data_IF_578521703935
#
_entry.id   IF_578521703935
#
_cell.length_a   1.000
_cell.length_b   1.000
_cell.length_c   1.000
_cell.angle_alpha   90.00
_cell.angle_beta   90.00
_cell.angle_gamma   90.00
#
_symmetry.space_group_name_H-M   'P 1'
#
loop_
_entity.id
_entity.type
_entity.pdbx_description
1 polymer ?
#
# COMPACT_ATOMS: atom_id res chain seq x y z
N UNK A 1 -7.57 -6.28 11.73
CA UNK A 1 -5.68 -6.48 12.12
C UNK A 1 -5.58 -8.00 12.86
N UNK A 2 -6.02 -7.82 13.94
CA UNK A 2 -5.60 -9.41 14.40
C UNK A 2 -6.42 -10.51 14.05
N UNK A 3 -7.26 -10.43 14.14
CA UNK A 3 -8.10 -11.78 13.40
C UNK A 3 -7.25 -12.08 12.20
N UNK A 4 -6.64 -10.84 11.31
CA UNK A 4 -6.05 -11.55 10.05
C UNK A 4 -4.76 -12.23 10.47
N UNK A 5 -3.93 -11.79 11.50
CA UNK A 5 -2.81 -12.03 12.14
C UNK A 5 -2.87 -13.92 12.69
N UNK A 6 -3.93 -13.42 13.56
CA UNK A 6 -4.21 -15.34 14.27
C UNK A 6 -4.60 -16.02 12.73
N UNK A 7 -5.41 -15.87 11.61
CA UNK A 7 -5.77 -16.25 10.61
C UNK A 7 -4.22 -16.85 10.33
N UNK A 8 -3.48 -15.99 9.77
CA UNK A 8 -2.32 -16.27 9.17
C UNK A 8 -1.20 -17.26 9.92
N UNK A 9 -1.29 -17.25 11.31
CA UNK A 9 -0.41 -17.96 12.23
C UNK A 9 -0.86 -19.62 12.18
N UNK A 10 -2.56 -19.44 12.76
CA UNK A 10 -3.52 -20.74 12.39
C UNK A 10 -3.30 -21.85 11.12
N UNK A 11 -3.35 -20.81 9.92
CA UNK A 11 -3.19 -21.04 8.67
C UNK A 11 -1.89 -21.99 8.40
N UNK A 12 -0.61 -21.29 9.07
CA UNK A 12 1.03 -21.98 8.56
C UNK A 12 0.59 -23.42 8.99
N UNK A 13 0.30 -23.16 10.60
CA UNK A 13 0.89 -24.37 11.75
C UNK A 13 -0.42 -25.66 11.42
N UNK A 14 -1.40 -25.27 10.84
CA UNK A 14 -2.30 -26.52 10.09
C UNK A 14 -2.48 -26.97 8.43
N UNK A 15 -1.56 -25.98 8.13
CA UNK A 15 -1.00 -26.37 6.60
C UNK A 15 -0.28 -27.71 6.82
N UNK A 16 0.55 -28.18 7.61
CA UNK A 16 1.30 -28.65 7.54
C UNK A 16 0.43 -30.43 7.54
N UNK A 17 -0.39 -30.29 8.61
CA UNK A 17 -1.15 -31.60 9.08
C UNK A 17 -2.45 -31.81 8.30
N UNK A 18 -2.70 -30.95 7.06
CA UNK A 18 -4.13 -31.01 6.69
C UNK A 18 -3.70 -31.47 5.13
N UNK A 19 -5.07 -32.91 4.84
CA UNK A 19 -4.71 -33.28 3.30
C UNK A 19 -5.50 -32.16 2.41
N UNK A 20 -6.41 -30.96 2.80
CA UNK A 20 -6.76 -29.89 1.76
C UNK A 20 -5.91 -28.50 2.28
N UNK A 21 -4.95 -28.67 1.08
CA UNK A 21 -3.89 -27.78 1.49
C UNK A 21 -4.50 -26.78 0.52
N UNK A 22 -5.51 -26.78 -0.23
CA UNK A 22 -6.03 -25.46 -0.76
C UNK A 22 -6.72 -24.40 -0.06
N UNK A 23 -7.12 -24.90 1.39
CA UNK A 23 -8.20 -24.23 1.88
C UNK A 23 -7.37 -23.30 2.93
N UNK A 24 -6.63 -24.12 3.45
CA UNK A 24 -4.83 -23.17 4.41
C UNK A 24 -4.57 -22.21 3.61
N UNK A 25 -4.22 -22.43 2.08
CA UNK A 25 -3.56 -21.57 1.41
C UNK A 25 -4.50 -20.25 1.25
N UNK A 26 -6.12 -20.38 1.07
CA UNK A 26 -6.86 -19.34 0.74
C UNK A 26 -6.90 -18.91 2.44
N UNK A 27 -6.94 -19.59 3.50
CA UNK A 27 -6.84 -18.54 4.90
C UNK A 27 -5.93 -17.81 5.02
N UNK A 28 -4.87 -18.41 4.77
CA UNK A 28 -3.84 -17.37 5.09
C UNK A 28 -3.66 -16.47 3.72
N UNK A 29 -3.54 -16.58 2.94
CA UNK A 29 -4.16 -15.27 1.87
C UNK A 29 -5.09 -14.34 2.32
N UNK A 30 -6.57 -14.62 2.30
CA UNK A 30 -7.30 -13.97 3.00
C UNK A 30 -7.03 -13.42 4.35
N UNK A 31 -6.75 -13.81 5.31
CA UNK A 31 -5.85 -13.32 6.60
C UNK A 31 -5.00 -12.31 6.75
N UNK A 32 -4.04 -12.61 5.64
CA UNK A 32 -3.01 -11.35 5.12
C UNK A 32 -3.74 -10.46 4.38
N UNK A 33 -4.81 -10.54 3.78
CA UNK A 33 -4.92 -9.76 2.73
C UNK A 33 -6.28 -8.47 3.95
N UNK A 34 -6.89 -8.93 4.75
CA UNK A 34 -7.90 -8.86 5.90
C UNK A 34 -6.69 -7.68 6.75
N UNK A 35 -5.53 -7.84 6.80
CA UNK A 35 -4.46 -7.87 7.73
C UNK A 35 -4.08 -6.23 7.11
N UNK A 36 -4.14 -6.38 6.06
CA UNK A 36 -2.98 -4.69 4.94
C UNK A 36 -4.44 -4.26 4.73
N UNK A 37 -5.84 -4.67 4.35
CA UNK A 37 -6.81 -3.86 4.38
C UNK A 37 -7.20 -2.93 5.19
N UNK A 38 -6.75 -3.60 6.49
CA UNK A 38 -7.38 -2.88 8.08
C UNK A 38 -6.15 -1.96 8.12
N UNK A 39 -4.94 -2.58 8.16
CA UNK A 39 -3.68 -1.07 7.91
C UNK A 39 -4.59 -0.20 6.71
N UNK A 40 -4.95 -0.02 5.73
CA UNK A 40 -4.71 0.85 5.00
C UNK A 40 -6.17 1.58 5.45
N UNK A 41 -7.82 0.92 6.14
CA UNK A 41 -8.19 1.79 7.06
C UNK A 41 -8.17 2.64 7.66
N UNK A 42 -7.00 2.20 8.12
CA UNK A 42 -6.13 2.92 10.00
C UNK A 42 -5.44 4.12 9.28
N UNK A 43 -4.97 3.93 7.99
CA UNK A 43 -4.09 5.10 7.50
C UNK A 43 -4.88 6.26 6.73
N UNK A 44 -6.23 4.93 6.14
CA UNK A 44 -7.00 6.64 5.42
C UNK A 44 -7.74 7.30 6.58
N UNK A 45 -8.01 6.54 7.54
CA UNK A 45 -8.99 7.49 8.38
C UNK A 45 -7.85 8.35 9.10
N UNK A 46 -6.56 7.59 9.60
CA UNK A 46 -5.51 8.99 10.25
C UNK A 46 -5.82 10.42 9.07
N UNK A 47 -5.62 9.54 7.70
CA UNK A 47 -5.54 11.02 6.71
C UNK A 47 -7.22 11.79 6.99
N UNK A 48 -7.83 11.29 6.70
CA UNK A 48 -9.10 11.87 6.64
C UNK A 48 -9.45 13.05 8.14
N UNK A 49 -8.63 12.84 9.26
CA UNK A 49 -8.99 13.14 10.31
C UNK A 49 -10.07 12.48 11.47
N UNK A 50 -9.74 12.41 12.04
CA UNK A 50 -10.39 11.83 13.46
C UNK A 50 -11.80 12.85 13.86
N UNK A 51 -12.99 12.25 13.80
CA UNK A 51 -13.53 13.52 14.79
C UNK A 51 -13.42 12.97 16.43
N UNK A 52 -13.07 13.74 16.99
CA UNK A 52 -12.25 14.01 18.70
C UNK A 52 -13.01 15.04 19.31
N UNK A 53 -13.78 14.58 20.06
CA UNK A 53 -14.46 15.92 21.13
C UNK A 53 -13.55 16.04 22.21
N UNK A 54 -13.03 17.00 22.19
CA UNK A 54 -12.47 17.04 24.23
C UNK A 54 -11.23 15.45 24.23
N UNK A 55 -10.86 15.38 23.37
CA UNK A 55 -9.77 14.03 23.32
C UNK A 55 -10.39 12.58 23.63
N UNK A 56 -11.98 12.26 23.42
CA UNK A 56 -12.49 11.30 23.73
C UNK A 56 -13.15 11.33 21.92
N UNK A 57 -12.87 9.89 21.38
CA UNK A 57 -13.36 9.40 19.75
C UNK A 57 -14.72 9.57 19.91
N UNK A 58 -15.45 10.80 19.12
CA UNK A 58 -16.75 10.95 18.63
C UNK A 58 -16.77 10.85 17.79
N UNK A 59 -16.27 9.65 16.79
CA UNK A 59 -16.63 8.79 15.05
C UNK A 59 -17.48 7.83 15.85
N UNK A 60 -18.73 7.97 14.90
CA UNK A 60 -19.77 6.70 14.85
C UNK A 60 -18.60 5.20 14.51
N UNK A 61 -19.97 4.33 14.45
CA UNK A 61 -19.48 2.78 14.28
C UNK A 61 -18.78 2.94 12.46
N UNK A 62 -19.27 3.65 11.95
CA UNK A 62 -18.77 3.35 10.52
C UNK A 62 -18.29 4.98 9.93
N UNK A 63 -17.20 5.86 11.24
CA UNK A 63 -16.62 6.88 10.18
C UNK A 63 -15.51 6.43 9.88
N UNK A 64 -14.71 5.42 9.96
CA UNK A 64 -14.20 4.17 9.39
C UNK A 64 -13.98 3.76 8.18
N UNK A 65 -15.42 3.77 7.76
CA UNK A 65 -15.49 3.51 6.29
C UNK A 65 -15.99 4.42 5.54
N UNK A 66 -15.14 4.93 4.52
CA UNK A 66 -15.75 6.18 3.95
C UNK A 66 -15.06 5.73 2.48
N UNK A 67 -15.35 5.86 1.79
CA UNK A 67 -14.62 6.21 -0.01
C UNK A 67 -13.27 6.29 -0.55
N UNK A 68 -12.64 6.98 0.59
CA UNK A 68 -11.99 7.71 0.87
C UNK A 68 -10.84 6.41 1.37
N UNK A 69 -11.51 6.21 2.88
CA UNK A 69 -10.48 4.73 3.29
C UNK A 69 -10.48 3.77 2.45
N UNK A 70 -11.31 3.09 2.23
CA UNK A 70 -11.69 2.81 0.84
C UNK A 70 -10.72 2.05 -0.09
N UNK A 71 -10.69 3.49 -1.14
CA UNK A 71 -9.69 3.93 -1.98
C UNK A 71 -8.12 3.67 -1.55
N UNK A 72 -7.60 4.22 0.05
CA UNK A 72 -6.18 3.84 0.15
C UNK A 72 -6.24 3.05 0.50
N UNK A 73 -7.01 1.97 1.50
CA UNK A 73 -7.11 0.32 2.12
C UNK A 73 -6.72 -0.78 0.38
N UNK A 74 -7.57 -0.86 -0.64
CA UNK A 74 -7.03 -1.11 -1.68
C UNK A 74 -6.13 -0.55 -2.41
N UNK A 75 -5.67 0.60 -1.99
CA UNK A 75 -4.23 0.96 -2.69
C UNK A 75 -2.82 0.42 -2.01
N UNK A 76 -2.97 0.32 -0.50
CA UNK A 76 -2.43 -0.09 0.17
C UNK A 76 -2.25 -1.86 0.16
N UNK A 77 -3.18 -2.67 0.06
CA UNK A 77 -3.28 -3.99 -0.49
C UNK A 77 -2.51 -4.08 -2.12
N UNK A 78 -2.74 -3.27 -3.06
CA UNK A 78 -2.22 -3.71 -4.17
C UNK A 78 -0.54 -3.47 -4.11
N UNK A 79 0.61 -2.21 -3.49
CA UNK A 79 1.39 -1.84 -3.20
C UNK A 79 1.91 -2.85 -2.39
N UNK A 80 1.56 -4.00 -1.61
CA UNK A 80 2.13 -4.90 -0.95
C UNK A 80 2.03 -6.08 -1.93
N UNK A 81 1.21 -6.21 -3.06
CA UNK A 81 1.55 -6.91 -3.81
C UNK A 81 2.40 -6.81 -4.89
N UNK A 82 2.91 -5.52 -5.31
CA UNK A 82 4.10 -5.25 -5.68
C UNK A 82 5.65 -5.27 -4.84
N UNK A 83 5.48 -4.99 -3.43
CA UNK A 83 6.77 -5.47 -2.89
C UNK A 83 6.85 -6.61 -2.86
N UNK A 84 5.59 -7.58 -2.56
CA UNK A 84 5.79 -9.07 -2.28
C UNK A 84 6.82 -9.47 -3.35
N UNK A 85 5.70 -9.12 -4.52
CA UNK A 85 6.44 -9.46 -5.84
C UNK A 85 8.07 -9.13 -6.28
N UNK A 86 8.10 -8.14 -5.80
CA UNK A 86 9.11 -7.28 -6.13
C UNK A 86 10.31 -8.15 -5.49
N UNK A 87 10.06 -8.62 -4.06
CA UNK A 87 11.13 -9.07 -3.30
C UNK A 87 10.99 -10.47 -3.67
N UNK A 88 9.95 -11.40 -4.39
CA UNK A 88 9.93 -12.79 -5.00
C UNK A 88 10.81 -12.50 -5.94
N UNK A 89 10.88 -11.42 -6.99
CA UNK A 89 11.95 -11.41 -7.65
C UNK A 89 13.19 -11.59 -7.64
N UNK A 90 13.65 -11.34 -6.77
CA UNK A 90 14.67 -11.27 -5.85
C UNK A 90 15.17 -12.95 -5.67
N UNK A 91 14.08 -13.77 -5.10
CA UNK A 91 14.36 -14.91 -4.43
C UNK A 91 13.90 -16.02 -5.29
N UNK A 92 13.59 -15.92 -6.38
CA UNK A 92 13.06 -16.64 -7.77
C UNK A 92 14.10 -16.70 -8.88
N UNK A 93 14.16 -17.57 -9.74
CA UNK A 93 14.60 -17.74 -10.96
C UNK A 93 13.82 -18.59 -12.08
N UNK A 94 14.20 -18.38 -13.38
CA UNK A 94 13.58 -18.86 -14.14
C UNK A 94 11.99 -18.58 -14.42
N UNK A 95 11.24 -19.43 -14.65
CA UNK A 95 9.75 -18.92 -15.09
C UNK A 95 8.89 -18.85 -13.98
N UNK A 96 8.64 -18.85 -12.57
CA UNK A 96 8.71 -18.30 -11.54
C UNK A 96 9.00 -16.55 -11.22
N UNK A 97 10.35 -16.72 -11.91
CA UNK A 97 10.56 -14.80 -11.56
C UNK A 97 9.99 -14.07 -12.69
N UNK A 98 9.62 -14.63 -14.22
CA UNK A 98 9.58 -13.84 -15.05
C UNK A 98 7.76 -13.77 -14.65
N UNK A 99 7.20 -14.67 -13.60
CA UNK A 99 5.63 -14.38 -13.44
C UNK A 99 5.04 -13.37 -12.17
N UNK A 100 6.32 -13.82 -11.31
CA UNK A 100 6.53 -12.40 -10.19
C UNK A 100 7.14 -11.34 -10.82
N UNK A 101 7.76 -10.66 -12.02
CA UNK A 101 7.89 -9.43 -13.21
C UNK A 101 6.75 -9.52 -13.26
N UNK A 102 5.95 -10.40 -14.20
CA UNK A 102 4.48 -9.52 -14.64
C UNK A 102 3.42 -9.56 -13.49
N UNK A 103 3.25 -9.96 -12.47
CA UNK A 103 2.53 -9.47 -11.42
C UNK A 103 2.96 -7.91 -10.59
N UNK A 104 3.94 -7.88 -10.26
CA UNK A 104 4.58 -6.79 -10.21
C UNK A 104 4.27 -5.55 -11.06
N UNK A 105 4.27 -5.43 -12.03
CA UNK A 105 3.64 -5.05 -13.47
C UNK A 105 2.15 -4.53 -13.01
N UNK A 106 1.40 -5.45 -12.87
CA UNK A 106 0.29 -5.31 -13.13
C UNK A 106 -0.55 -4.32 -12.05
N UNK A 107 0.17 -5.28 -10.45
CA UNK A 107 0.03 -4.28 -9.18
C UNK A 107 0.32 -2.79 -9.78
N UNK A 108 1.41 -2.41 -10.11
CA UNK A 108 2.24 -1.30 -9.73
C UNK A 108 1.65 -0.21 -10.53
N UNK A 109 0.49 -0.54 -11.61
CA UNK A 109 -0.41 0.59 -12.34
C UNK A 109 -1.64 0.87 -11.20
N UNK A 110 -2.31 -0.01 -11.19
CA UNK A 110 -3.12 0.14 -10.00
C UNK A 110 -2.92 0.97 -8.73
N UNK A 111 -1.93 0.42 -7.88
CA UNK A 111 -1.16 1.16 -7.13
C UNK A 111 -0.88 2.85 -7.30
N UNK A 112 0.09 3.12 -8.61
CA UNK A 112 -0.12 4.23 -8.33
C UNK A 112 -0.96 5.43 -8.77
N UNK A 113 -2.07 4.55 -9.37
CA UNK A 113 -3.17 5.62 -9.69
C UNK A 113 -4.06 5.87 -8.85
N UNK A 114 -3.76 4.56 -7.53
CA UNK A 114 -4.37 5.29 -6.16
C UNK A 114 -3.72 5.73 -5.79
N UNK A 115 -2.62 5.68 -5.62
CA UNK A 115 -1.75 6.58 -4.72
C UNK A 115 -1.95 7.84 -5.24
N UNK A 116 -2.06 8.42 -6.72
CA UNK A 116 -2.51 10.13 -7.36
C UNK A 116 -3.91 10.54 -6.89
N UNK A 117 -4.85 9.31 -6.63
CA UNK A 117 -5.93 9.29 -6.68
C UNK A 117 -6.10 9.89 -5.54
N UNK A 118 -5.89 9.10 -4.51
CA UNK A 118 -5.43 9.37 -2.93
C UNK A 118 -4.79 10.94 -2.69
N UNK A 119 -3.77 11.38 -3.05
CA UNK A 119 -3.29 12.76 -2.79
C UNK A 119 -3.83 13.69 -3.11
N UNK A 120 -4.71 13.87 -4.53
CA UNK A 120 -5.93 14.14 -5.48
C UNK A 120 -7.04 14.53 -3.93
N UNK A 121 -7.27 13.81 -3.81
CA UNK A 121 -8.65 13.73 -2.77
C UNK A 121 -8.45 13.97 -1.30
N UNK A 122 -7.52 13.48 -0.88
CA UNK A 122 -6.95 14.56 0.41
C UNK A 122 -6.78 16.04 0.81
N UNK A 123 -6.36 16.25 -0.62
CA UNK A 123 -6.88 18.18 -0.49
C UNK A 123 -8.28 18.93 -0.32
N UNK A 124 -9.14 17.83 -1.22
CA UNK A 124 -10.15 18.09 -0.47
C UNK A 124 -10.99 17.80 0.72
N UNK A 125 -10.43 16.94 1.20
CA UNK A 125 -10.60 16.94 2.03
C UNK A 125 -10.64 17.36 3.56
N UNK A 126 -9.31 17.99 3.30
CA UNK A 126 -8.95 18.69 4.71
C UNK A 126 -8.51 20.02 4.52
N UNK A 127 -8.83 21.31 4.37
CA UNK A 127 -8.83 22.47 4.41
C UNK A 127 -7.48 22.44 5.38
N UNK A 128 -6.75 22.19 6.62
CA UNK A 128 -5.77 22.52 7.28
C UNK A 128 -4.50 21.83 6.10
N UNK A 129 -4.25 20.91 5.25
CA UNK A 129 -3.81 20.41 4.53
C UNK A 129 -3.13 21.09 3.59
N UNK A 130 -4.53 22.01 2.90
CA UNK A 130 -4.42 22.95 1.57
C UNK A 130 -3.41 23.80 2.27
N UNK A 131 -3.83 24.18 3.31
CA UNK A 131 -3.39 25.70 4.19
C UNK A 131 -1.73 25.30 4.64
N UNK A 132 -1.20 23.98 4.63
CA UNK A 132 -0.17 23.68 5.19
C UNK A 132 0.81 23.65 3.74
N UNK A 133 0.35 23.14 2.55
CA UNK A 133 0.76 23.17 1.48
C UNK A 133 0.75 24.44 0.73
N UNK A 134 0.38 25.33 1.20
CA UNK A 134 0.13 26.98 0.64
C UNK A 134 1.13 27.55 1.17
N UNK A 135 1.21 27.81 2.80
CA UNK A 135 2.36 27.58 3.25
C UNK A 135 3.91 27.18 3.31
N UNK A 136 4.66 28.08 3.41
CA UNK A 136 5.91 28.25 2.96
C UNK A 136 6.79 27.26 4.56
N UNK A 137 7.43 26.23 4.08
CA UNK A 137 8.22 25.48 3.02
C UNK A 137 7.31 24.29 2.56
N UNK A 138 5.95 24.22 3.13
CA UNK A 138 5.23 22.99 3.02
C UNK A 138 5.17 22.80 1.99
N UNK A 139 4.74 23.30 0.87
CA UNK A 139 4.69 23.70 -0.88
C UNK A 139 5.62 22.42 -1.32
N UNK A 140 6.55 22.48 -0.64
CA UNK A 140 8.36 22.17 -1.32
C UNK A 140 8.19 20.90 -1.22
N UNK A 141 7.55 20.72 0.42
CA UNK A 141 8.13 19.15 1.33
C UNK A 141 7.04 18.45 0.76
N UNK A 142 6.44 18.62 -0.19
CA UNK A 142 5.08 17.98 -0.85
C UNK A 142 5.62 17.47 -2.42
N UNK A 143 5.72 18.55 -2.63
CA UNK A 143 6.18 18.57 -4.04
C UNK A 143 7.22 18.02 -4.60
N UNK A 144 8.34 17.87 -4.43
CA UNK A 144 10.14 17.45 -4.55
C UNK A 144 8.94 15.42 -4.39
N UNK A 145 9.07 14.88 -2.95
CA UNK A 145 8.89 13.86 -2.81
C UNK A 145 7.69 13.34 -3.57
N UNK A 146 6.46 14.09 -3.90
CA UNK A 146 5.38 13.47 -5.16
C UNK A 146 6.73 13.02 -6.76
N UNK A 147 7.40 14.23 -6.90
CA UNK A 147 8.45 14.23 -7.88
C UNK A 147 9.34 12.71 -7.88
N UNK A 148 10.10 12.34 -6.67
CA UNK A 148 10.65 11.22 -6.78
C UNK A 148 9.50 10.17 -6.81
N UNK A 149 8.83 10.04 -5.85
CA UNK A 149 7.30 8.86 -5.94
C UNK A 149 7.76 8.52 -7.50
N UNK A 150 6.96 9.47 -8.18
CA UNK A 150 7.46 9.24 -9.83
C UNK A 150 7.95 8.77 -10.49
N UNK A 151 9.19 9.15 -9.87
CA UNK A 151 10.64 9.00 -11.01
C UNK A 151 10.96 7.48 -10.57
N UNK A 152 10.47 7.02 -8.88
CA UNK A 152 10.79 5.60 -8.69
C UNK A 152 9.45 4.64 -9.30
N UNK A 153 8.54 5.34 -9.25
CA UNK A 153 7.66 4.60 -10.36
C UNK A 153 8.04 3.97 -11.45
N UNK A 154 8.03 5.45 -12.50
CA UNK A 154 9.01 5.02 -13.93
C UNK A 154 10.35 3.81 -13.91
N UNK A 155 10.90 4.40 -12.54
CA UNK A 155 12.09 3.42 -12.52
C UNK A 155 11.93 2.06 -12.56
N UNK A 156 10.73 1.79 -11.35
CA UNK A 156 10.41 0.52 -10.93
C UNK A 156 9.57 -0.25 -12.42
N UNK A 157 9.03 0.33 -13.16
CA UNK A 157 8.24 -0.07 -14.35
C UNK A 157 9.54 -0.53 -15.21
N UNK A 158 10.53 0.59 -15.47
CA UNK A 158 11.45 0.33 -16.21
C UNK A 158 12.63 -1.35 -15.64
N UNK A 159 12.63 -0.98 -14.61
CA UNK A 159 13.90 -2.02 -14.09
C UNK A 159 12.76 -3.86 -14.34
N UNK A 160 11.38 -3.55 -13.87
CA UNK A 160 10.99 -4.67 -14.44
C UNK A 160 10.66 -5.24 -15.82
N UNK A 161 10.76 -4.12 -16.75
CA UNK A 161 10.65 -4.60 -18.08
C UNK A 161 11.73 -5.12 -18.42
N UNK A 162 12.90 -4.33 -18.16
CA UNK A 162 14.30 -4.33 -18.43
C UNK A 162 14.88 -5.92 -18.35
N UNK A 163 14.65 -6.76 -17.37
CA UNK A 163 15.05 -8.11 -17.31
C UNK A 163 16.10 -7.90 -16.30
N UNK A 164 17.06 -6.47 -16.59
CA UNK A 164 18.59 -6.65 -16.47
C UNK A 164 19.31 -6.63 -14.71
N UNK A 165 18.47 -6.28 -13.93
CA UNK A 165 18.46 -6.46 -12.34
C UNK A 165 17.38 -6.96 -11.74
N UNK A 166 17.61 -8.09 -10.51
CA UNK A 166 16.64 -8.90 -9.89
C UNK A 166 16.78 -7.87 -8.60
N UNK A 167 17.55 -6.60 -8.22
CA UNK A 167 17.29 -5.80 -6.77
C UNK A 167 16.85 -4.69 -7.19
N UNK A 168 16.63 -4.28 -8.03
CA UNK A 168 16.14 -2.81 -8.14
C UNK A 168 14.86 -2.77 -8.20
N UNK A 169 14.18 -3.44 -8.61
CA UNK A 169 12.78 -3.39 -8.66
C UNK A 169 12.54 -3.31 -6.74
N UNK A 170 12.44 -4.38 -6.06
CA UNK A 170 12.44 -3.78 -5.08
C UNK A 170 12.94 -2.65 -4.45
N UNK A 171 13.90 -2.17 -4.56
CA UNK A 171 14.53 -0.75 -3.62
C UNK A 171 13.75 -0.10 -4.55
N UNK A 172 13.19 0.18 -6.08
CA UNK A 172 12.21 0.95 -6.50
C UNK A 172 11.12 1.26 -5.82
N UNK A 173 10.68 0.13 -5.57
CA UNK A 173 9.29 -0.20 -5.16
C UNK A 173 9.15 0.29 -3.53
N UNK A 174 9.87 0.09 -2.81
CA UNK A 174 10.56 0.93 -1.49
C UNK A 174 10.79 2.28 -1.30
N UNK A 175 11.28 2.83 -2.16
CA UNK A 175 11.30 4.29 -2.70
C UNK A 175 10.34 5.01 -3.03
N UNK A 176 9.38 4.41 -4.14
CA UNK A 176 7.95 5.01 -4.62
C UNK A 176 7.34 4.59 -3.48
N UNK A 177 6.90 3.79 -2.55
CA UNK A 177 5.96 3.91 -1.77
C UNK A 177 6.49 4.52 -0.21
N UNK A 178 7.68 4.88 -0.06
CA UNK A 178 8.22 5.73 1.34
C UNK A 178 8.04 7.56 0.76
N UNK A 179 7.99 7.53 -0.31
CA UNK A 179 8.08 8.74 -0.78
C UNK A 179 6.59 9.38 -1.81
N UNK A 180 5.91 8.38 -1.71
CA UNK A 180 4.17 8.57 -1.51
C UNK A 180 3.86 8.69 -0.25
N UNK A 181 3.70 8.47 0.78
CA UNK A 181 3.70 8.39 2.03
C UNK A 181 4.25 9.87 2.54
N UNK A 182 5.15 10.03 2.11
CA UNK A 182 5.56 11.36 2.74
C UNK A 182 4.86 12.91 2.28
N UNK A 183 4.77 12.66 0.47
CA UNK A 183 3.86 13.27 0.11
C UNK A 183 2.49 13.39 0.52
N UNK A 184 1.73 12.23 1.04
CA UNK A 184 0.55 12.43 1.45
C UNK A 184 0.38 12.88 3.06
N UNK A 185 1.70 12.60 4.11
CA UNK A 185 1.32 13.31 5.03
C UNK A 185 2.02 14.47 5.35
N UNK A 186 2.81 15.29 4.20
CA UNK A 186 3.48 17.08 3.94
C UNK A 186 2.36 17.40 3.91
#
# INVERSE_FOLDING_TARGET
MLLGLILRAVSFEFRAESHHKLFWNLAFGGGSLLAALAQGFILGGVLSGVKVTGKVYAGGVWDWLTPFTLLVAVGLAFGYVVLGAAYLVIKTRGGIQTHCRHLALEAAFPTFLIAVAAVLWSRHINPFLLQKWAAWPGGWLTAFPAILAVLAFFGLLHALWAGRSETSPYVLAVLFFFFSFICLAG
#
